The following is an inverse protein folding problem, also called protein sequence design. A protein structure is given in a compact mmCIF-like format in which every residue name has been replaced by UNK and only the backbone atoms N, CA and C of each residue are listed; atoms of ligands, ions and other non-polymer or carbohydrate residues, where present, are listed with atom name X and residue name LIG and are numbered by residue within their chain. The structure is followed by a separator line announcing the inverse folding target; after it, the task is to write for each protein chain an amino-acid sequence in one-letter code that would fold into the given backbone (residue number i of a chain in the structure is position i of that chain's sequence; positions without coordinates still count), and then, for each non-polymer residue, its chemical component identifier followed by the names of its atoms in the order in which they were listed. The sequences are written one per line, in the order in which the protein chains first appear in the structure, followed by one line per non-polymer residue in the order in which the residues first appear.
data_IF_530198281573
#
_entry.id   IF_530198281573
#
_cell.length_a   1.000
_cell.length_b   1.000
_cell.length_c   1.000
_cell.angle_alpha   90.00
_cell.angle_beta   90.00
_cell.angle_gamma   90.00
#
_symmetry.space_group_name_H-M   'P 1'
#
loop_
_entity.id
_entity.type
_entity.pdbx_description
1 polymer ?
#
# COMPACT_ATOMS: atom_id res chain seq x y z
N UNK A 1 -2.28 0.46 19.02
CA UNK A 1 -3.97 0.21 18.28
C UNK A 1 -3.90 -0.66 17.62
N UNK A 2 -3.14 -0.77 16.21
CA UNK A 2 -3.02 -1.73 15.31
C UNK A 2 -2.93 -3.11 16.10
N UNK A 3 -2.02 -3.21 16.82
CA UNK A 3 -1.79 -4.79 17.76
C UNK A 3 -3.17 -5.16 18.21
N UNK A 4 -4.26 -4.33 19.25
CA UNK A 4 -5.11 -4.41 19.49
C UNK A 4 -6.51 -4.86 18.49
N UNK A 5 -6.84 -4.53 17.02
CA UNK A 5 -7.36 -4.37 16.53
C UNK A 5 -6.83 -6.43 16.19
N UNK A 6 -5.28 -6.06 15.82
CA UNK A 6 -4.81 -7.40 15.24
C UNK A 6 -5.16 -8.93 16.26
N UNK A 7 -5.05 -8.59 17.51
CA UNK A 7 -5.38 -9.52 18.52
C UNK A 7 -6.73 -9.58 18.52
N UNK A 8 -7.71 -8.61 17.90
CA UNK A 8 -9.25 -9.50 17.78
C UNK A 8 -9.62 -9.86 16.80
N UNK A 9 -8.51 -10.13 15.79
CA UNK A 9 -8.75 -9.84 14.65
C UNK A 9 -10.29 -9.33 13.67
N UNK A 10 -9.99 -8.07 13.64
CA UNK A 10 -10.96 -7.25 13.38
C UNK A 10 -9.99 -5.98 12.87
N UNK A 11 -8.40 -6.50 12.45
CA UNK A 11 -7.61 -5.19 11.88
C UNK A 11 -7.46 -5.52 10.49
N UNK A 12 -7.38 -4.54 9.59
CA UNK A 12 -6.83 -4.57 8.36
C UNK A 12 -6.05 -6.04 7.57
N UNK A 13 -5.24 -6.28 8.62
CA UNK A 13 -4.03 -7.52 8.50
C UNK A 13 -5.25 -9.06 8.44
N UNK A 14 -6.26 -8.73 8.24
CA UNK A 14 -6.82 -9.73 8.12
C UNK A 14 -8.42 -9.75 7.48
N UNK A 15 -8.56 -8.83 6.96
CA UNK A 15 -9.78 -8.23 6.15
C UNK A 15 -9.17 -7.60 4.81
N UNK A 16 -8.46 -7.14 4.22
CA UNK A 16 -7.68 -6.86 3.49
C UNK A 16 -6.33 -7.05 2.98
N UNK A 17 -6.39 -6.86 1.34
CA UNK A 17 -5.42 -6.92 1.23
C UNK A 17 -4.48 -5.69 0.63
N UNK A 18 -3.52 -5.06 1.53
CA UNK A 18 -3.03 -3.94 1.12
C UNK A 18 -2.31 -4.07 -0.22
N UNK A 19 -2.30 -3.12 -0.78
CA UNK A 19 -1.64 -3.36 -1.84
C UNK A 19 -0.26 -2.37 -1.50
N UNK A 20 0.73 -2.95 -2.84
CA UNK A 20 2.22 -2.80 -2.73
C UNK A 20 3.22 -2.15 -3.81
N UNK A 21 3.30 -1.73 -3.43
CA UNK A 21 4.52 -0.34 -4.56
C UNK A 21 5.67 -0.91 -5.02
N UNK A 22 6.29 -0.74 -5.92
CA UNK A 22 7.64 -1.14 -6.30
C UNK A 22 8.58 0.21 -5.57
N UNK A 23 8.23 0.85 -4.78
CA UNK A 23 9.06 1.37 -3.75
C UNK A 23 9.01 0.34 -2.37
N UNK A 24 7.88 0.18 -2.17
CA UNK A 24 7.66 -0.96 -0.76
C UNK A 24 8.77 -1.98 -1.21
N UNK A 25 8.57 -3.01 -2.45
CA UNK A 25 9.34 -3.54 -2.58
C UNK A 25 11.15 -3.58 -2.22
N UNK A 26 11.56 -2.15 -3.10
CA UNK A 26 12.94 -1.83 -2.76
C UNK A 26 13.06 -1.51 -1.99
N UNK A 27 12.45 -1.40 -0.86
CA UNK A 27 12.46 -0.90 0.15
C UNK A 27 12.62 -1.78 1.26
N UNK A 28 12.03 -3.42 0.95
CA UNK A 28 12.13 -4.55 1.74
C UNK A 28 13.62 -5.02 1.31
N UNK A 29 13.80 -5.53 -0.08
CA UNK A 29 14.82 -5.72 -0.27
C UNK A 29 15.99 -5.08 -0.12
N UNK A 30 16.70 -4.14 0.56
CA UNK A 30 17.39 -3.53 0.80
C UNK A 30 17.90 -4.45 2.04
N UNK A 31 17.06 -4.83 3.02
CA UNK A 31 17.40 -5.66 4.15
C UNK A 31 17.21 -7.20 3.66
N UNK A 32 16.69 -7.69 2.69
CA UNK A 32 16.01 -9.18 2.60
C UNK A 32 16.85 -9.47 1.12
N UNK A 33 16.92 -10.52 0.83
CA UNK A 33 17.30 -11.50 -0.67
C UNK A 33 15.62 -11.25 -1.30
N UNK A 34 15.77 -11.10 -2.68
CA UNK A 34 14.65 -11.25 -3.58
C UNK A 34 13.55 -12.34 -3.64
N UNK A 35 13.84 -13.61 -2.77
CA UNK A 35 13.28 -14.79 -2.33
C UNK A 35 12.33 -14.66 -1.43
N UNK A 36 13.18 -13.86 -0.39
CA UNK A 36 12.03 -13.35 0.79
C UNK A 36 11.17 -12.71 0.56
N UNK A 37 11.44 -11.41 -0.89
CA UNK A 37 10.70 -10.53 -0.55
C UNK A 37 9.18 -11.27 -1.39
N UNK A 38 9.67 -12.03 -2.44
CA UNK A 38 8.31 -13.12 -2.92
C UNK A 38 7.75 -14.15 -2.30
N UNK A 39 7.76 -14.45 -0.78
CA UNK A 39 7.35 -15.02 0.09
C UNK A 39 6.27 -14.23 0.73
N UNK A 40 6.69 -12.60 1.04
CA UNK A 40 5.61 -12.07 1.07
C UNK A 40 4.85 -11.34 0.41
N UNK A 41 5.03 -11.02 -0.76
CA UNK A 41 4.28 -10.13 -1.72
C UNK A 41 4.13 -11.17 -3.08
N UNK A 42 2.97 -10.97 -3.52
CA UNK A 42 2.56 -11.57 -4.79
C UNK A 42 1.84 -10.23 -5.97
N UNK A 43 1.79 -10.78 -7.07
CA UNK A 43 0.98 -10.35 -8.17
C UNK A 43 0.23 -11.14 -8.23
N UNK A 44 -1.29 -10.85 -7.82
CA UNK A 44 -2.30 -11.37 -7.62
C UNK A 44 -3.92 -10.53 -8.75
N UNK A 45 -4.58 -11.56 -9.59
CA UNK A 45 -5.63 -10.65 -10.24
C UNK A 45 -6.16 -10.25 -8.89
N UNK A 46 -7.15 -8.88 -9.56
CA UNK A 46 -7.73 -8.12 -8.04
C UNK A 46 -9.34 -9.02 -8.00
N UNK A 47 -9.36 -8.75 -6.58
CA UNK A 47 -11.01 -9.28 -5.92
C UNK A 47 -11.78 -8.20 -6.57
N UNK A 48 -13.05 -8.93 -6.97
CA UNK A 48 -14.15 -8.38 -7.23
C UNK A 48 -14.64 -6.86 -6.43
N UNK A 49 -14.01 -6.78 -4.97
CA UNK A 49 -14.62 -5.92 -4.49
C UNK A 49 -13.64 -4.61 -4.83
N UNK A 50 -12.45 -4.76 -5.55
CA UNK A 50 -11.72 -3.62 -5.90
C UNK A 50 -11.67 -3.33 -7.60
N UNK A 51 -12.59 -3.62 -8.02
CA UNK A 51 -13.18 -3.39 -9.28
C UNK A 51 -13.58 -1.90 -9.42
N UNK A 52 -14.16 -1.39 -8.47
CA UNK A 52 -14.17 0.16 -8.43
C UNK A 52 -13.32 1.35 -8.79
N UNK A 53 -11.85 0.73 -8.15
CA UNK A 53 -10.82 1.85 -8.55
C UNK A 53 -10.37 1.62 -9.12
N UNK A 54 -11.17 0.71 -10.09
CA UNK A 54 -10.42 0.97 -11.76
C UNK A 54 -10.86 2.47 -12.19
N UNK A 55 -11.95 2.60 -12.01
CA UNK A 55 -12.49 3.94 -12.50
C UNK A 55 -11.84 5.44 -11.91
N UNK A 56 -11.60 5.08 -10.71
CA UNK A 56 -10.95 5.99 -9.96
C UNK A 56 -9.26 6.38 -10.88
N UNK A 57 -9.16 7.46 -10.91
CA UNK A 57 -8.26 7.81 -11.83
C UNK A 57 -6.80 7.87 -10.69
N UNK A 58 -6.93 8.44 -9.77
CA UNK A 58 -5.84 8.05 -8.30
C UNK A 58 -5.43 7.14 -7.88
N UNK A 59 -6.20 6.03 -7.79
CA UNK A 59 -6.26 4.36 -7.73
C UNK A 59 -5.80 3.53 -8.55
N UNK A 60 -6.46 4.08 -10.07
CA UNK A 60 -5.73 3.12 -11.33
C UNK A 60 -4.91 3.14 -11.66
N UNK A 61 -3.64 3.64 -11.40
CA UNK A 61 -2.30 3.10 -11.39
C UNK A 61 -1.29 1.84 -10.65
N UNK A 62 -2.22 1.49 -9.77
CA UNK A 62 -1.68 0.40 -9.18
C UNK A 62 -2.04 -0.82 -9.35
N UNK A 63 -2.71 -0.83 -10.71
CA UNK A 63 -3.43 -1.90 -11.13
C UNK A 63 -2.65 -2.19 -12.84
N UNK A 64 -2.39 -3.59 -12.91
CA UNK A 64 -1.91 -3.87 -14.10
C UNK A 64 -2.53 -4.88 -14.96
N UNK A 65 -3.63 -3.83 -16.39
CA UNK A 65 -4.26 -4.66 -17.35
C UNK A 65 -3.30 -5.46 -18.04
N UNK A 66 -3.70 -6.77 -18.11
CA UNK A 66 -3.04 -8.12 -18.71
C UNK A 66 -3.99 -8.99 -19.30
N UNK A 67 -4.28 -9.09 -20.68
CA UNK A 67 -4.97 -9.79 -21.31
C UNK A 67 -6.59 -9.71 -20.82
N UNK A 68 -6.93 -9.02 -20.62
CA UNK A 68 -8.84 -8.44 -20.36
C UNK A 68 -8.69 -8.93 -18.60
N UNK A 69 -7.89 -9.35 -18.02
CA UNK A 69 -8.02 -9.33 -16.46
C UNK A 69 -6.69 -8.01 -15.84
N UNK A 70 -7.57 -7.85 -14.55
CA UNK A 70 -6.13 -6.72 -13.84
C UNK A 70 -5.44 -7.45 -12.65
N UNK A 71 -4.06 -6.93 -12.64
CA UNK A 71 -3.27 -7.72 -11.46
C UNK A 71 -3.23 -6.47 -10.55
N UNK A 72 -2.48 -6.69 -9.31
CA UNK A 72 -1.87 -5.76 -8.73
C UNK A 72 -0.71 -6.29 -7.69
N UNK A 73 0.01 -5.74 -7.04
CA UNK A 73 0.99 -6.41 -6.24
C UNK A 73 0.64 -5.96 -5.00
N UNK A 74 0.38 -7.22 -4.40
CA UNK A 74 -0.24 -7.05 -2.91
C UNK A 74 0.58 -8.20 -2.07
N UNK A 75 0.63 -8.12 -0.30
CA UNK A 75 1.11 -8.50 0.47
C UNK A 75 0.26 -10.22 0.34
N UNK A 76 0.78 -11.07 0.44
CA UNK A 76 0.63 -12.46 0.19
C UNK A 76 -0.80 -12.87 1.73
N UNK A 77 -1.65 -14.05 1.40
CA UNK A 77 -2.88 -14.26 2.39
C UNK A 77 -2.20 -15.27 2.58
N UNK A 78 -2.25 -15.42 3.96
CA UNK A 78 -2.28 -16.92 4.23
C UNK A 78 -2.87 -17.48 5.41
N UNK A 79 -3.37 -18.62 5.46
CA UNK A 79 -5.16 -19.21 6.31
C UNK A 79 -6.02 -17.25 7.18
N UNK A 80 -6.46 -17.35 5.73
CA UNK A 80 -7.17 -15.34 6.64
C UNK A 80 -6.40 -14.70 6.43
N UNK A 81 -5.66 -14.04 6.82
CA UNK A 81 -4.52 -12.68 7.49
C UNK A 81 -3.14 -12.91 6.30
N UNK A 82 -2.82 -10.97 6.40
CA UNK A 82 -1.75 -11.13 5.71
C UNK A 82 -0.42 -11.58 6.47
N UNK A 83 -0.01 -12.33 5.27
CA UNK A 83 1.77 -13.17 6.05
C UNK A 83 2.58 -12.41 6.94
N UNK A 84 2.50 -11.21 6.84
CA UNK A 84 3.50 -10.49 7.78
C UNK A 84 2.54 -10.04 9.60
N UNK A 85 1.16 -10.73 9.27
CA UNK A 85 1.01 -10.51 10.75
C UNK A 85 1.46 -11.43 11.36
N UNK A 86 2.06 -11.33 12.59
CA UNK A 86 2.19 -12.07 14.27
C UNK A 86 0.81 -11.77 15.20
N UNK A 87 0.46 -13.04 15.15
CA UNK A 87 -0.50 -12.71 16.24
C UNK A 87 -0.22 -12.69 17.61
N UNK A 88 -0.78 -11.31 18.55
CA UNK A 88 -0.49 -11.14 19.60
C UNK A 88 0.98 -9.59 19.29
N UNK A 89 1.85 -9.55 18.44
CA UNK A 89 2.94 -9.20 18.08
C UNK A 89 2.56 -8.18 17.24
N UNK A 90 1.99 -8.28 16.10
CA UNK A 90 1.88 -7.27 15.11
C UNK A 90 2.31 -7.11 13.75
N UNK A 91 2.76 -6.43 13.06
CA UNK A 91 3.68 -6.77 11.91
C UNK A 91 5.04 -7.25 11.78
N UNK A 92 5.27 -8.25 11.18
CA UNK A 92 6.47 -8.48 10.80
C UNK A 92 7.28 -7.02 10.91
N UNK A 93 7.12 -6.92 9.40
CA UNK A 93 7.47 -6.04 8.68
C UNK A 93 8.18 -4.44 9.22
N UNK A 94 7.49 -4.53 10.40
CA UNK A 94 7.76 -3.54 11.76
C UNK A 94 7.86 -1.50 10.32
N UNK A 95 8.74 -0.73 10.30
CA UNK A 95 8.96 0.35 9.85
C UNK A 95 8.53 -0.21 7.98
N UNK A 96 9.28 -1.25 7.73
CA UNK A 96 9.61 -1.76 5.96
C UNK A 96 8.02 -1.99 5.43
N UNK A 97 6.69 -2.00 6.26
CA UNK A 97 5.67 -2.08 5.58
C UNK A 97 4.68 -1.50 4.95
N UNK A 98 3.86 -2.04 3.95
CA UNK A 98 3.51 -0.72 2.81
C UNK A 98 3.35 0.33 3.02
N UNK A 99 3.46 1.24 2.06
CA UNK A 99 2.96 2.53 2.37
C UNK A 99 1.68 2.99 2.51
N UNK A 100 0.88 1.69 2.29
CA UNK A 100 -0.61 2.20 2.40
C UNK A 100 -1.04 1.79 4.01
N UNK A 101 -0.25 0.49 4.41
CA UNK A 101 -0.14 0.37 6.08
C UNK A 101 0.40 1.37 6.97
N UNK A 102 0.83 2.25 6.54
CA UNK A 102 1.84 3.43 7.26
C UNK A 102 0.38 4.74 7.61
N UNK A 103 -0.22 5.10 6.31
CA UNK A 103 -1.08 5.69 6.20
C UNK A 103 -2.41 5.28 6.90
N UNK A 104 -2.79 4.28 6.43
CA UNK A 104 -4.20 3.69 6.85
C UNK A 104 -4.54 4.22 8.66
N UNK A 105 -5.93 4.69 8.52
CA UNK A 105 -6.78 4.97 8.16
C UNK A 105 -6.91 6.27 7.39
N UNK A 106 -6.25 7.30 6.91
CA UNK A 106 -6.49 8.52 6.26
C UNK A 106 -6.09 7.86 4.77
N UNK A 107 -7.13 9.12 4.16
CA UNK A 107 -6.71 9.05 2.98
C UNK A 107 -7.33 11.06 2.75
N UNK A 108 -6.92 11.04 1.45
CA UNK A 108 -7.34 12.81 0.74
C UNK A 108 -8.81 12.62 0.74
N UNK A 109 -9.66 13.30 0.64
CA UNK A 109 -10.92 13.57 0.04
C UNK A 109 -10.74 14.28 -1.68
N UNK A 110 -12.05 13.30 -1.71
CA UNK A 110 -12.68 13.57 -3.59
C UNK A 110 -12.14 14.72 -4.10
N UNK A 111 -12.22 14.72 -4.73
CA UNK A 111 -11.25 15.69 -5.99
C UNK A 111 -10.43 16.62 -5.16
N UNK A 112 -9.73 16.54 -4.34
CA UNK A 112 -8.85 16.90 -3.62
C UNK A 112 -7.28 16.32 -3.86
N UNK A 113 -5.79 17.01 -4.15
CA UNK A 113 -4.75 16.01 -4.49
C UNK A 113 -3.84 16.76 -3.27
N UNK A 114 -3.36 15.75 -3.02
CA UNK A 114 -2.29 15.46 -1.77
C UNK A 114 -1.09 16.38 -2.46
N UNK A 115 -0.55 17.41 -1.84
CA UNK A 115 0.39 18.59 -1.87
C UNK A 115 1.10 18.77 -0.65
N UNK A 116 2.80 19.38 -1.18
CA UNK A 116 3.83 19.63 -0.37
C UNK A 116 3.34 21.38 0.20
N UNK A 117 2.86 21.65 -0.78
CA UNK A 117 2.63 23.55 -0.30
C UNK A 117 1.30 23.45 0.10
N UNK A 118 0.06 23.12 -0.23
CA UNK A 118 -0.79 22.82 0.50
C UNK A 118 -1.49 22.22 1.13
N UNK A 119 -2.69 22.65 2.09
CA UNK A 119 -3.58 21.77 3.17
C UNK A 119 -4.26 21.27 2.05
N UNK A 120 -4.35 20.17 2.15
CA UNK A 120 -5.40 19.41 1.53
C UNK A 120 -6.54 19.24 2.66
N UNK A 121 -7.83 18.32 2.73
CA UNK A 121 -8.91 17.93 3.22
C UNK A 121 -8.50 16.56 3.27
N UNK A 122 -8.22 16.54 4.60
CA UNK A 122 -8.12 14.37 5.03
C UNK A 122 -9.59 14.00 5.52
N UNK A 123 -9.61 12.52 5.07
CA UNK A 123 -10.75 12.01 5.88
C UNK A 123 -10.13 10.66 6.25
N UNK A 124 -10.89 10.09 7.23
CA UNK A 124 -10.59 8.63 7.70
C UNK A 124 -11.62 7.70 6.94
N UNK A 125 -11.32 6.55 6.58
CA UNK A 125 -11.78 5.64 5.82
C UNK A 125 -12.77 4.56 7.02
N UNK A 126 -13.83 4.71 6.72
CA UNK A 126 -14.95 3.84 7.33
C UNK A 126 -14.91 2.58 7.12
N UNK A 127 -13.91 1.85 6.86
CA UNK A 127 -13.94 0.39 6.84
C UNK A 127 -12.63 -0.05 7.81
N UNK A 128 -12.08 0.86 8.21
CA UNK A 128 -11.61 0.74 9.49
C UNK A 128 -11.80 0.77 10.65
N UNK A 129 -11.59 -0.57 11.19
CA UNK A 129 -12.64 -0.38 12.65
C UNK A 129 -12.64 0.24 13.84
N UNK A 130 -11.75 1.25 13.73
CA UNK A 130 -11.36 2.39 14.80
C UNK A 130 -12.69 2.84 14.75
N UNK A 131 -13.03 3.41 13.38
CA UNK A 131 -13.78 4.51 12.46
C UNK A 131 -15.39 3.90 12.82
N UNK A 132 -15.18 2.47 12.76
CA UNK A 132 -16.45 2.32 12.35
C UNK A 132 -17.31 1.44 13.42
N UNK A 133 -16.63 0.63 14.14
CA UNK A 133 -16.52 -0.09 15.65
C UNK A 133 -16.89 0.73 16.61
N UNK A 134 -15.67 1.17 16.52
CA UNK A 134 -15.17 2.39 18.26
C UNK A 134 -15.96 3.61 18.18
N UNK A 135 -16.37 3.93 16.80
CA UNK A 135 -17.17 5.63 16.22
C UNK A 135 -15.72 6.41 16.81
N UNK A 136 -14.58 6.02 16.79
CA UNK A 136 -13.51 7.34 16.80
C UNK A 136 -13.64 8.72 15.58
N UNK A 137 -13.35 9.63 16.19
CA UNK A 137 -13.00 11.19 15.32
C UNK A 137 -11.85 11.12 14.51
N UNK A 138 -11.38 11.80 13.50
CA UNK A 138 -10.02 12.02 12.88
C UNK A 138 -9.05 12.45 14.08
N UNK A 139 -9.87 13.04 15.14
CA UNK A 139 -8.69 13.09 16.08
C UNK A 139 -8.40 12.37 16.97
N UNK A 140 -9.10 11.32 17.52
CA UNK A 140 -9.03 10.33 17.91
C UNK A 140 -8.40 9.39 17.68
N UNK A 141 -8.45 8.88 16.32
CA UNK A 141 -7.29 8.19 15.51
C UNK A 141 -5.71 8.43 15.41
N UNK A 142 -5.60 10.33 15.36
CA UNK A 142 -4.54 10.48 15.07
C UNK A 142 -3.91 10.54 16.74
N UNK A 143 -4.87 11.25 17.98
CA UNK A 143 -4.26 10.37 18.86
C UNK A 143 -3.95 8.98 19.43
N UNK A 144 -4.80 8.04 19.03
CA UNK A 144 -4.32 6.93 19.09
C UNK A 144 -3.58 6.29 18.45
N UNK A 145 -3.01 6.45 17.30
CA UNK A 145 -1.71 6.33 16.33
C UNK A 145 -0.75 6.99 16.77
N UNK A 146 -0.44 7.91 17.68
CA UNK A 146 0.65 9.23 18.04
C UNK A 146 1.10 9.81 16.74
N UNK A 147 0.21 10.02 15.77
CA UNK A 147 0.57 11.09 14.85
C UNK A 147 -0.05 12.21 14.68
N UNK A 148 0.46 13.40 14.38
CA UNK A 148 0.18 14.81 14.02
C UNK A 148 -0.61 14.63 12.54
N UNK A 149 -1.49 15.82 12.31
CA UNK A 149 -2.26 15.87 10.82
C UNK A 149 -1.12 16.07 9.48
N UNK A 150 0.08 16.75 10.43
CA UNK A 150 0.78 17.31 9.05
C UNK A 150 2.07 15.74 9.04
N UNK A 151 2.03 15.22 9.78
CA UNK A 151 2.51 14.00 9.50
C UNK A 151 2.12 12.95 8.69
N UNK A 152 0.41 12.56 8.69
CA UNK A 152 0.02 12.01 7.72
C UNK A 152 -0.55 12.90 6.36
N UNK A 153 -0.33 13.96 6.47
CA UNK A 153 -0.36 15.10 5.35
C UNK A 153 0.98 14.88 4.30
N UNK A 154 2.27 14.52 5.15
CA UNK A 154 3.34 14.36 4.02
C UNK A 154 3.63 12.73 3.76
N UNK A 155 3.21 12.18 4.40
CA UNK A 155 2.97 10.31 4.57
C UNK A 155 1.92 10.02 3.04
N UNK A 156 0.67 10.87 3.17
CA UNK A 156 0.05 10.67 1.72
C UNK A 156 0.31 11.48 0.83
N UNK A 157 0.91 12.54 0.60
CA UNK A 157 1.65 12.91 -0.13
C UNK A 157 2.78 11.65 -0.75
N UNK A 158 3.49 11.76 -0.10
CA UNK A 158 4.59 10.49 -0.74
C UNK A 158 3.71 9.36 -1.18
N UNK A 159 2.99 9.16 -0.36
CA UNK A 159 2.41 7.59 -1.09
C UNK A 159 1.82 8.20 -2.40
N UNK A 160 1.18 9.07 -2.97
CA UNK A 160 0.69 9.78 -4.12
C UNK A 160 1.72 10.08 -5.41
N UNK A 161 3.05 10.06 -4.68
CA UNK A 161 3.90 10.12 -5.63
C UNK A 161 4.59 8.73 -6.06
N UNK A 162 4.71 8.01 -5.40
CA UNK A 162 4.96 6.40 -5.22
C UNK A 162 3.36 5.86 -6.16
N UNK A 163 2.63 6.08 -5.83
CA UNK A 163 1.37 5.42 -6.89
C UNK A 163 1.55 5.87 -8.02
N UNK A 164 1.43 7.24 -8.53
CA UNK A 164 2.27 7.65 -10.08
C UNK A 164 3.48 7.15 -10.60
N UNK A 165 4.72 7.12 -9.82
CA UNK A 165 5.59 5.60 -10.30
C UNK A 165 5.25 4.58 -10.10
N UNK A 166 4.49 4.01 -9.70
CA UNK A 166 4.30 2.65 -9.70
C UNK A 166 3.86 2.61 -10.79
N UNK A 167 2.40 3.68 -11.34
CA UNK A 167 1.97 3.01 -12.69
C UNK A 167 2.52 3.54 -14.08
N UNK A 168 3.87 4.36 -14.05
CA UNK A 168 4.57 4.80 -14.99
C UNK A 168 5.47 3.41 -15.44
N UNK A 169 6.17 2.48 -13.98
CA UNK A 169 6.83 1.49 -13.96
C UNK A 169 5.59 0.24 -14.62
N UNK A 170 4.93 0.24 -14.17
CA UNK A 170 3.65 -1.02 -14.70
C UNK A 170 3.28 -0.71 -16.18
N UNK A 171 3.53 0.48 -16.72
CA UNK A 171 3.09 1.11 -18.38
C UNK A 171 4.24 0.55 -19.07
N UNK A 172 5.21 0.54 -18.51
CA UNK A 172 6.62 0.25 -19.13
C UNK A 172 6.56 -1.04 -19.58
N UNK A 173 5.80 -1.94 -18.22
CA UNK A 173 5.90 -3.28 -18.49
C UNK A 173 5.10 -3.88 -19.19
N UNK A 174 4.00 -3.18 -19.46
CA UNK A 174 2.94 -3.47 -20.39
C UNK A 174 3.56 -3.05 -21.80
N UNK A 175 4.18 -2.22 -21.99
CA UNK A 175 5.09 -2.04 -23.34
C UNK A 175 5.77 -2.96 -23.32
N UNK A 176 6.54 -3.64 -23.12
CA UNK A 176 7.80 -4.76 -23.06
C UNK A 176 6.64 -6.51 -22.93
N UNK A 177 5.63 -6.28 -23.06
CA UNK A 177 4.67 -7.65 -22.22
C UNK A 177 5.23 -8.05 -21.51
N UNK A 178 5.86 -7.76 -20.04
CA UNK A 178 5.86 -8.80 -18.79
C UNK A 178 4.49 -9.17 -18.30
N UNK A 179 4.31 -10.68 -18.10
CA UNK A 179 3.02 -11.38 -17.49
C UNK A 179 3.44 -10.82 -16.31
N UNK A 180 2.43 -11.02 -15.76
CA UNK A 180 1.64 -10.47 -14.36
C UNK A 180 3.21 -11.29 -12.89
N UNK A 181 3.25 -12.59 -13.65
CA UNK A 181 3.86 -13.42 -12.73
C UNK A 181 5.66 -13.07 -13.00
N UNK A 182 5.91 -12.15 -13.72
CA UNK A 182 7.48 -11.73 -14.15
C UNK A 182 7.80 -10.21 -13.72
N UNK A 183 6.33 -9.98 -13.14
CA UNK A 183 6.28 -8.11 -12.44
C UNK A 183 7.77 -8.10 -11.71
N UNK A 184 7.98 -8.78 -10.54
CA UNK A 184 8.52 -8.59 -9.63
C UNK A 184 10.12 -8.65 -10.29
N UNK A 185 10.65 -9.98 -10.83
CA UNK A 185 11.52 -10.17 -11.32
C UNK A 185 12.33 -9.40 -12.31
N UNK A 186 10.99 -8.75 -13.17
CA UNK A 186 11.64 -7.93 -14.08
C UNK A 186 11.94 -6.54 -13.60
N UNK A 187 11.04 -6.02 -12.44
CA UNK A 187 11.71 -4.83 -11.92
C UNK A 187 13.13 -4.89 -10.98
N UNK A 188 13.53 -5.76 -11.11
CA UNK A 188 15.22 -6.10 -10.32
C UNK A 188 16.05 -6.00 -11.39
N UNK A 189 15.46 -6.90 -12.59
CA UNK A 189 16.56 -6.91 -13.53
C UNK A 189 16.73 -5.93 -14.49
N UNK A 190 15.69 -5.02 -14.84
CA UNK A 190 15.72 -3.68 -15.52
C UNK A 190 16.25 -2.81 -14.44
N UNK A 191 16.72 -2.60 -13.41
CA UNK A 191 17.42 -1.49 -12.22
C UNK A 191 16.55 -0.31 -12.17
N UNK A 192 15.63 -0.67 -12.01
CA UNK A 192 14.49 0.54 -11.60
C UNK A 192 14.26 1.04 -10.34
N UNK A 193 15.10 0.32 -9.66
CA UNK A 193 15.35 0.58 -8.25
C UNK A 193 16.47 1.60 -7.79
N UNK A 194 17.51 1.84 -8.75
CA UNK A 194 19.02 2.56 -8.88
C UNK A 194 18.45 3.98 -8.93
N UNK A 195 17.63 4.03 -9.87
CA UNK A 195 17.21 5.47 -10.25
C UNK A 195 16.11 6.47 -9.47
N UNK A 196 14.86 5.71 -8.87
CA UNK A 196 14.17 6.41 -8.82
C UNK A 196 13.84 6.32 -6.88
N UNK A 197 15.26 6.14 -6.22
CA UNK A 197 14.96 5.70 -5.07
C UNK A 197 16.19 6.56 -4.60
N UNK A 198 16.86 7.66 -5.19
CA UNK A 198 17.47 8.44 -4.49
C UNK A 198 17.67 8.97 -3.59
N UNK A 199 18.24 8.88 -2.19
CA UNK A 199 17.79 9.50 -0.78
C UNK A 199 17.86 11.09 -1.22
N UNK A 200 16.77 11.25 -0.86
CA UNK A 200 16.99 12.89 -0.28
C UNK A 200 17.51 13.10 0.58
N UNK A 201 18.50 13.88 0.71
CA UNK A 201 19.53 14.08 1.86
C UNK A 201 18.87 15.23 2.77
#
# INVERSE_FOLDING_TARGET
ICLRCASLGLGCCSRCHPFVLFEDIARLWKNSSLDEVKTIIEVAEILPMYKEHLSDPEMAPIYYPWKGSYFRLQTRFVNGSCIALIPGKGCLLGENRPLICKVWPFWWKEGSKPSMDEEFPLEIQSECTMVSSWKFSMEDVLRELGFSESVIRRALFSLKIAIEEHGRILKKAGEENIPPEGLIDWFFEGHFWEGSFKKGN
#
